data_IF_640996033504
#
_entry.id   IF_640996033504
#
_cell.length_a   1.000
_cell.length_b   1.000
_cell.length_c   1.000
_cell.angle_alpha   90.00
_cell.angle_beta   90.00
_cell.angle_gamma   90.00
#
_symmetry.space_group_name_H-M   'P 1'
#
loop_
_entity.id
_entity.type
_entity.pdbx_description
1 polymer ?
#
# COMPACT_ATOMS: atom_id res chain seq x y z
N UNK A 1 5.29 -3.03 -12.47
CA UNK A 1 5.41 -1.48 -13.02
C UNK A 1 4.74 -2.04 -14.57
N UNK A 2 3.42 -1.45 -14.39
CA UNK A 2 2.19 -1.21 -16.39
C UNK A 2 2.21 -0.42 -15.95
N UNK A 3 2.78 0.43 -17.02
CA UNK A 3 2.91 1.93 -17.41
C UNK A 3 1.61 2.17 -18.50
N UNK A 4 0.81 2.09 -18.56
CA UNK A 4 -0.25 2.34 -19.34
C UNK A 4 -0.24 3.63 -20.29
N UNK A 5 0.27 3.96 -21.06
CA UNK A 5 0.68 4.65 -22.09
C UNK A 5 -0.94 5.88 -22.44
N UNK A 6 -1.51 6.27 -21.31
CA UNK A 6 -2.56 7.32 -21.99
C UNK A 6 -3.11 8.91 -21.45
N UNK A 7 -1.84 9.39 -20.53
CA UNK A 7 -1.52 10.58 -19.92
C UNK A 7 -0.45 10.55 -19.13
N UNK A 8 0.48 11.74 -20.08
CA UNK A 8 1.86 12.01 -19.62
C UNK A 8 1.91 12.60 -18.20
N UNK A 9 1.03 13.25 -18.12
CA UNK A 9 1.16 14.15 -16.64
C UNK A 9 0.36 13.42 -15.14
N UNK A 10 0.23 11.82 -15.42
CA UNK A 10 -0.30 11.27 -14.30
C UNK A 10 0.15 9.73 -14.36
N UNK A 11 0.87 9.82 -12.87
CA UNK A 11 1.85 8.71 -12.42
C UNK A 11 0.43 7.88 -11.13
N UNK A 12 0.07 6.68 -11.53
CA UNK A 12 -0.17 6.21 -10.80
C UNK A 12 0.90 5.01 -10.18
N UNK A 13 1.00 5.06 -8.90
CA UNK A 13 2.11 4.34 -7.54
C UNK A 13 0.97 2.75 -7.57
N UNK A 14 1.36 1.81 -7.46
CA UNK A 14 0.18 0.63 -7.13
C UNK A 14 1.37 -0.18 -6.35
N UNK A 15 0.35 -1.63 -5.43
CA UNK A 15 1.42 -2.25 -4.90
C UNK A 15 1.82 -2.24 -3.66
N UNK A 16 1.87 -1.18 -2.68
CA UNK A 16 2.20 0.13 -1.89
C UNK A 16 2.07 -1.23 -0.80
N UNK A 17 0.91 -1.20 -0.22
CA UNK A 17 0.87 -2.59 0.60
C UNK A 17 2.52 -3.35 0.88
N UNK A 18 2.75 -3.94 0.18
CA UNK A 18 3.80 -4.96 0.30
C UNK A 18 5.43 -4.19 0.39
N UNK A 19 5.16 -2.75 0.78
CA UNK A 19 6.14 -1.77 1.20
C UNK A 19 5.99 -1.38 2.58
N UNK A 20 4.77 -1.66 3.24
CA UNK A 20 4.61 -1.45 4.37
C UNK A 20 4.97 -2.59 5.50
N UNK A 21 5.74 -2.32 6.34
CA UNK A 21 5.95 -3.06 7.40
C UNK A 21 5.24 -3.63 8.10
N UNK A 22 4.39 -4.82 8.65
CA UNK A 22 3.77 -5.06 9.68
C UNK A 22 4.25 -4.87 11.42
N UNK A 23 3.67 -4.41 12.37
CA UNK A 23 4.03 -4.41 13.56
C UNK A 23 4.24 -5.43 14.02
N UNK A 24 5.39 -6.25 14.79
CA UNK A 24 5.79 -7.41 15.26
C UNK A 24 4.77 -7.67 15.64
N UNK A 25 4.01 -7.38 16.34
CA UNK A 25 2.48 -7.47 17.50
C UNK A 25 1.75 -8.38 16.35
N UNK A 26 1.87 -7.95 14.93
CA UNK A 26 0.62 -8.26 14.64
C UNK A 26 1.56 -9.29 13.04
N UNK A 27 2.55 -9.74 13.01
CA UNK A 27 2.93 -10.77 12.26
C UNK A 27 2.53 -12.00 12.49
N UNK A 28 2.04 -12.77 13.42
CA UNK A 28 1.63 -13.88 14.28
C UNK A 28 0.44 -13.94 13.59
N UNK A 29 -0.15 -12.48 13.31
CA UNK A 29 -1.92 -12.79 13.06
C UNK A 29 -1.69 -12.72 11.35
N UNK A 30 -0.55 -12.93 10.94
CA UNK A 30 -1.19 -12.63 9.39
C UNK A 30 -0.22 -14.11 8.93
N UNK A 31 0.00 -15.28 10.03
CA UNK A 31 0.54 -16.42 9.68
C UNK A 31 -0.54 -17.29 8.87
N UNK A 32 -0.16 -18.03 7.36
CA UNK A 32 -0.73 -19.04 6.91
C UNK A 32 0.04 -20.00 6.54
N UNK A 33 -0.62 -21.10 5.80
CA UNK A 33 -0.25 -22.70 5.83
C UNK A 33 -0.22 -22.70 4.44
N UNK A 34 0.58 -23.50 3.70
CA UNK A 34 1.14 -24.20 2.53
C UNK A 34 0.53 -25.54 2.48
N UNK A 35 1.10 -26.22 1.38
CA UNK A 35 0.52 -28.22 1.80
C UNK A 35 1.82 -28.47 2.78
N UNK A 36 3.31 -27.63 2.67
CA UNK A 36 4.31 -27.89 3.18
C UNK A 36 4.70 -27.35 4.77
N UNK A 37 4.45 -25.99 4.28
CA UNK A 37 4.86 -25.21 5.95
C UNK A 37 3.92 -24.27 6.05
N UNK A 38 4.28 -23.45 7.09
CA UNK A 38 4.11 -22.24 7.79
C UNK A 38 4.44 -20.79 7.37
N UNK A 39 4.14 -19.76 6.92
CA UNK A 39 4.59 -18.55 6.90
C UNK A 39 4.31 -17.39 7.28
N UNK A 40 4.50 -16.70 7.97
CA UNK A 40 4.15 -15.13 8.28
C UNK A 40 4.62 -14.28 7.19
N UNK A 41 3.91 -12.92 7.26
CA UNK A 41 3.80 -12.07 6.45
C UNK A 41 4.52 -11.02 7.27
N UNK A 42 5.78 -10.28 6.74
CA UNK A 42 6.48 -9.54 7.18
C UNK A 42 6.31 -8.14 6.63
N UNK A 43 5.65 -7.85 5.61
CA UNK A 43 4.97 -6.64 5.16
C UNK A 43 3.67 -7.01 4.77
N UNK A 44 2.87 -5.79 4.50
CA UNK A 44 1.36 -6.05 4.67
C UNK A 44 0.86 -6.98 3.31
N UNK A 45 -0.18 -8.21 3.63
CA UNK A 45 -0.26 -8.39 2.50
C UNK A 45 -1.88 -8.36 1.83
N UNK A 46 -1.88 -8.56 0.98
CA UNK A 46 -3.53 -8.02 -0.01
C UNK A 46 -4.47 -8.51 1.02
N UNK A 47 -5.89 -8.29 1.72
CA UNK A 47 -6.82 -8.63 1.95
C UNK A 47 -6.90 -8.54 3.94
N UNK A 48 -5.92 -8.27 4.30
CA UNK A 48 -5.82 -7.44 5.84
C UNK A 48 -7.09 -6.47 5.71
N UNK A 49 -7.92 -6.39 6.21
CA UNK A 49 -8.93 -5.84 6.76
C UNK A 49 -8.91 -4.41 7.05
N UNK A 50 -7.74 -3.94 8.27
CA UNK A 50 -6.93 -3.03 8.13
C UNK A 50 -6.23 -2.02 7.52
N UNK A 51 -5.48 -2.86 6.17
CA UNK A 51 -4.46 -2.59 5.33
C UNK A 51 -4.99 -0.95 4.46
N UNK A 52 -6.25 -0.47 4.02
CA UNK A 52 -6.30 0.33 3.70
C UNK A 52 -6.52 1.73 4.57
N UNK A 53 -6.89 1.47 5.69
CA UNK A 53 -6.72 2.41 6.90
C UNK A 53 -5.37 2.26 7.71
N UNK A 54 -4.69 1.52 7.19
CA UNK A 54 -3.32 2.10 7.77
C UNK A 54 -2.47 2.35 6.71
N UNK A 55 -2.50 2.06 5.43
CA UNK A 55 -1.62 2.50 4.19
C UNK A 55 -2.32 4.43 4.19
N UNK A 56 -3.69 4.30 3.85
CA UNK A 56 -4.03 5.94 4.08
C UNK A 56 -3.22 6.84 4.82
N UNK A 57 -3.76 5.85 6.29
CA UNK A 57 -3.13 7.56 7.32
C UNK A 57 -1.63 7.67 7.23
N UNK A 58 -0.89 6.52 7.24
CA UNK A 58 0.72 6.87 6.17
C UNK A 58 0.68 7.74 4.91
N UNK A 59 -0.07 7.57 4.06
CA UNK A 59 0.26 8.38 2.82
C UNK A 59 -0.20 9.63 3.17
N UNK A 60 -1.21 9.61 4.03
CA UNK A 60 -1.86 11.03 4.29
C UNK A 60 -0.78 11.88 5.32
N UNK A 61 0.14 11.15 5.85
CA UNK A 61 1.26 12.16 6.73
C UNK A 61 2.32 11.95 5.95
N UNK A 62 2.66 11.06 4.80
CA UNK A 62 4.37 11.41 4.27
C UNK A 62 3.75 12.17 2.97
N UNK A 63 2.85 12.34 2.40
CA UNK A 63 2.14 13.83 1.73
C UNK A 63 1.86 14.72 1.47
N UNK A 64 1.16 14.97 2.88
CA UNK A 64 0.37 15.52 4.00
C UNK A 64 0.88 17.10 2.98
N UNK A 65 2.09 17.64 2.52
CA UNK A 65 2.10 18.72 2.44
C UNK A 65 1.73 18.99 0.29
N UNK A 66 1.60 17.44 0.05
CA UNK A 66 1.03 17.66 -1.31
C UNK A 66 -0.36 17.11 -1.52
N UNK A 67 -0.81 16.76 -0.91
CA UNK A 67 -2.28 16.20 -1.19
C UNK A 67 -3.12 17.29 -1.16
N UNK A 68 -4.35 16.78 -2.25
CA UNK A 68 -4.75 18.42 -2.72
C UNK A 68 -3.88 18.94 -3.53
N UNK A 69 -3.52 19.23 -3.70
CA UNK A 69 -2.27 19.90 -4.68
C UNK A 69 -1.83 19.13 -6.01
N UNK A 70 -1.28 18.10 -5.82
CA UNK A 70 -0.38 17.17 -7.01
C UNK A 70 -1.26 15.68 -6.67
N UNK A 71 -1.16 15.17 -5.02
CA UNK A 71 -1.54 13.65 -5.25
C UNK A 71 -2.53 14.05 -4.30
N UNK A 72 -3.52 12.43 -4.65
CA UNK A 72 -4.54 11.82 -4.49
C UNK A 72 -4.34 10.53 -4.08
N UNK A 73 -4.25 10.38 -3.16
CA UNK A 73 -4.07 9.10 -2.45
C UNK A 73 -5.77 8.05 -2.42
N UNK A 74 -6.09 7.17 -2.97
CA UNK A 74 -7.17 6.25 -2.81
C UNK A 74 -6.46 4.48 -2.42
N UNK A 75 -7.14 4.21 -0.84
CA UNK A 75 -6.93 2.70 -1.07
C UNK A 75 -5.48 2.18 -1.08
N UNK A 76 -5.16 1.51 -2.28
CA UNK A 76 -4.00 1.19 -2.39
C UNK A 76 -3.23 1.87 -3.55
N UNK A 77 -3.66 2.57 -4.25
CA UNK A 77 -3.10 3.54 -4.90
C UNK A 77 -2.77 5.26 -4.87
N UNK A 78 -1.94 5.52 -5.16
CA UNK A 78 -1.69 6.95 -5.10
C UNK A 78 -1.37 7.25 -6.94
N UNK A 79 -1.62 8.50 -7.02
CA UNK A 79 -2.50 9.31 -8.08
C UNK A 79 -1.32 10.57 -7.48
N UNK A 80 -0.11 10.70 -8.88
CA UNK A 80 0.06 11.97 -8.97
C UNK A 80 0.15 12.82 -9.95
N UNK A 81 -0.36 14.14 -9.96
CA UNK A 81 -0.96 14.35 -11.14
C UNK A 81 1.15 15.57 -11.09
N UNK A 82 1.24 15.96 -12.55
CA UNK A 82 2.50 16.91 -12.48
C UNK A 82 1.78 18.11 -13.51
#
# INVERSE_FOLDING_TARGET
MCINNKQLNKLIIKNNYYQLKVKESGVLKTTFRTTYEHYEFLVMPFGLTNAPTTFMNLMNRVFHEYLDLCVVVFIDEILVYL
#
